data_IF_560291170555
#
_entry.id   IF_560291170555
#
_cell.length_a   1.000
_cell.length_b   1.000
_cell.length_c   1.000
_cell.angle_alpha   90.00
_cell.angle_beta   90.00
_cell.angle_gamma   90.00
#
_symmetry.space_group_name_H-M   'P 1'
#
loop_
_entity.id
_entity.type
_entity.pdbx_description
1 polymer ?
#
# COMPACT_ATOMS: atom_id res chain seq x y z
N UNK A 1 -18.75 -4.13 13.71
CA UNK A 1 -18.44 -5.28 12.69
C UNK A 1 -16.75 -4.38 12.78
N UNK A 2 -16.00 -5.30 12.47
CA UNK A 2 -14.26 -4.84 12.48
C UNK A 2 -14.51 -4.06 11.82
N UNK A 3 -13.14 -3.12 11.47
CA UNK A 3 -12.97 -2.43 10.61
C UNK A 3 -11.22 -2.24 10.49
N UNK A 4 -11.23 -2.30 9.38
CA UNK A 4 -9.46 -2.48 8.86
C UNK A 4 -9.17 -0.92 7.83
N UNK A 5 -7.84 -0.29 8.15
CA UNK A 5 -7.72 0.78 7.90
C UNK A 5 -6.53 1.07 6.95
N UNK A 6 -6.36 0.76 5.78
CA UNK A 6 -5.23 0.50 4.71
C UNK A 6 -4.55 1.84 4.65
N UNK A 7 -3.75 2.32 4.67
CA UNK A 7 -3.31 3.67 3.83
C UNK A 7 -2.73 3.31 2.67
N UNK A 8 -2.91 3.84 1.47
CA UNK A 8 -1.81 3.58 0.48
C UNK A 8 -0.64 4.23 0.15
N UNK A 9 0.87 4.26 0.59
CA UNK A 9 1.63 4.99 -0.08
C UNK A 9 2.36 4.32 -1.33
N UNK A 10 3.37 5.35 -1.33
CA UNK A 10 4.34 5.75 -2.61
C UNK A 10 4.23 6.83 -3.38
N UNK A 11 5.88 6.84 -4.25
CA UNK A 11 5.83 8.11 -5.39
C UNK A 11 4.60 8.53 -6.16
N UNK A 12 4.60 9.41 -6.72
CA UNK A 12 3.92 9.73 -7.47
C UNK A 12 3.36 8.94 -8.36
N UNK A 13 2.45 8.89 -9.16
CA UNK A 13 2.18 7.89 -10.79
C UNK A 13 2.49 6.84 -10.92
N UNK A 14 2.91 5.88 -9.64
CA UNK A 14 3.03 4.65 -8.95
C UNK A 14 1.67 3.81 -8.94
N UNK A 15 0.25 4.44 -9.57
CA UNK A 15 -0.74 3.56 -9.53
C UNK A 15 -1.81 3.56 -8.09
N UNK A 16 -1.46 4.04 -6.82
CA UNK A 16 -1.95 4.15 -5.72
C UNK A 16 -3.35 3.94 -5.85
N UNK A 17 -3.83 5.21 -6.76
CA UNK A 17 -5.47 5.63 -6.48
C UNK A 17 -6.24 3.90 -7.53
N UNK A 18 -5.30 3.68 -8.12
CA UNK A 18 -5.73 2.28 -9.04
C UNK A 18 -5.87 1.09 -8.41
N UNK A 19 -4.90 0.78 -7.72
CA UNK A 19 -4.55 -0.14 -5.47
C UNK A 19 -5.78 0.21 -5.56
N UNK A 20 -6.29 1.15 -5.25
CA UNK A 20 -7.35 1.31 -4.54
C UNK A 20 -9.08 1.56 -4.79
N UNK A 21 -8.73 1.62 -6.09
CA UNK A 21 -9.82 1.18 -6.75
C UNK A 21 -10.25 -0.61 -6.49
N UNK A 22 -9.45 -0.83 -7.20
CA UNK A 22 -9.25 -2.27 -7.35
C UNK A 22 -9.66 -3.22 -6.07
N UNK A 23 -9.08 -2.97 -4.95
CA UNK A 23 -9.33 -3.41 -3.50
C UNK A 23 -11.10 -2.65 -2.94
N UNK A 24 -11.32 -1.80 -3.73
CA UNK A 24 -12.67 -1.46 -3.12
C UNK A 24 -13.54 -2.09 -4.14
N UNK A 25 -13.23 -2.69 -5.41
CA UNK A 25 -14.16 -2.88 -6.22
C UNK A 25 -15.15 -1.85 -6.94
N UNK A 26 -14.71 -1.16 -6.84
CA UNK A 26 -15.45 -0.01 -7.42
C UNK A 26 -14.61 1.49 -7.87
N UNK A 27 -14.75 2.54 -8.77
CA UNK A 27 -13.58 3.72 -9.01
C UNK A 27 -14.07 5.05 -8.07
N UNK A 28 -14.26 5.25 -6.90
CA UNK A 28 -14.28 6.25 -6.46
C UNK A 28 -13.27 6.98 -6.59
N UNK A 29 -11.72 6.95 -6.18
CA UNK A 29 -10.08 7.73 -6.61
C UNK A 29 -10.46 7.50 -8.09
N UNK A 30 -10.58 9.22 -8.25
CA UNK A 30 -10.34 9.55 -9.48
C UNK A 30 -8.17 9.00 -10.22
N UNK A 31 -8.55 8.08 -11.21
CA UNK A 31 -7.56 7.40 -11.73
C UNK A 31 -7.09 8.96 -13.13
N UNK A 32 -6.41 9.19 -13.48
CA UNK A 32 -5.86 9.73 -14.59
C UNK A 32 -4.42 9.63 -15.46
N UNK A 33 -3.83 9.42 -16.18
CA UNK A 33 -2.64 9.49 -16.86
C UNK A 33 -2.42 10.74 -17.25
N UNK A 34 -1.65 11.41 -16.27
CA UNK A 34 -1.23 12.65 -16.32
C UNK A 34 0.08 12.78 -15.59
N UNK A 35 1.33 13.43 -16.10
CA UNK A 35 2.37 14.09 -14.71
C UNK A 35 2.15 14.83 -13.83
N UNK A 36 0.60 15.41 -13.66
CA UNK A 36 -0.15 16.45 -12.61
C UNK A 36 -0.30 15.61 -11.93
N UNK A 37 -0.54 16.15 -10.90
CA UNK A 37 -0.75 15.28 -9.57
C UNK A 37 -2.49 15.55 -9.26
N UNK A 38 -3.25 14.26 -9.34
CA UNK A 38 -4.41 14.55 -8.98
C UNK A 38 -4.99 13.90 -7.88
N UNK A 39 -4.11 13.44 -7.01
CA UNK A 39 -4.79 13.67 -5.32
C UNK A 39 -3.79 14.53 -4.72
N UNK A 40 -4.41 14.92 -4.17
CA UNK A 40 -3.73 16.30 -3.85
C UNK A 40 -3.93 16.28 -2.17
N UNK A 41 -4.99 15.51 -1.84
CA UNK A 41 -5.21 15.43 -0.40
C UNK A 41 -5.85 13.84 0.21
N UNK A 42 -5.35 13.37 1.17
CA UNK A 42 -6.12 12.07 1.25
C UNK A 42 -7.36 11.80 1.16
N UNK A 43 -7.83 11.30 0.99
CA UNK A 43 -8.99 10.45 0.86
C UNK A 43 -9.87 8.86 1.10
N UNK A 44 -10.69 8.63 1.56
CA UNK A 44 -10.87 7.57 2.43
C UNK A 44 -12.67 6.97 2.06
N UNK A 45 -12.48 5.64 1.22
CA UNK A 45 -13.84 5.03 1.16
C UNK A 45 -13.39 3.53 1.47
N UNK A 46 -14.37 3.13 1.65
CA UNK A 46 -15.10 1.70 2.18
C UNK A 46 -15.58 0.65 1.39
N UNK A 47 -15.29 -0.61 1.46
CA UNK A 47 -16.34 -1.96 0.77
C UNK A 47 -16.36 -2.95 2.41
N UNK A 48 -17.55 -4.09 2.06
CA UNK A 48 -17.29 -4.58 3.30
C UNK A 48 -17.00 -6.13 2.35
N UNK A 49 -15.51 -6.83 3.12
CA UNK A 49 -15.05 -7.79 2.27
C UNK A 49 -14.95 -9.28 3.87
N UNK A 50 -15.38 -10.19 3.53
CA UNK A 50 -15.78 -11.28 4.71
C UNK A 50 -16.22 -11.23 6.06
N UNK A 51 -17.60 -9.87 5.90
CA UNK A 51 -18.16 -9.31 7.07
C UNK A 51 -17.15 -7.77 7.67
N UNK A 52 -16.15 -7.95 7.40
CA UNK A 52 -15.40 -6.48 7.61
C UNK A 52 -15.40 -5.54 7.33
N UNK A 53 -15.78 -4.28 7.56
CA UNK A 53 -15.39 -2.65 6.88
C UNK A 53 -13.91 -2.53 6.52
N UNK A 54 -13.55 -2.87 5.14
CA UNK A 54 -12.34 -2.26 4.83
C UNK A 54 -12.43 -1.03 4.45
N UNK A 55 -11.50 -0.13 4.92
CA UNK A 55 -11.30 1.75 4.88
C UNK A 55 -10.15 1.27 3.94
N UNK A 56 -9.96 2.16 2.59
CA UNK A 56 -8.98 2.39 1.71
C UNK A 56 -8.84 3.93 2.23
N UNK A 57 -7.62 4.07 2.02
CA UNK A 57 -7.28 5.98 2.76
C UNK A 57 -6.04 5.86 1.31
N UNK A 58 -6.59 6.29 0.26
CA UNK A 58 -5.61 7.10 -0.98
C UNK A 58 -4.81 8.58 -0.33
N UNK A 59 -3.46 8.50 -0.76
CA UNK A 59 -2.66 9.74 0.07
C UNK A 59 -1.89 10.15 -1.47
N UNK A 60 -1.31 11.41 -1.12
CA UNK A 60 -0.57 12.24 -1.63
C UNK A 60 0.75 11.26 -2.52
N UNK A 61 1.68 11.64 -2.85
CA UNK A 61 3.07 11.11 -2.54
C UNK A 61 3.71 11.35 -1.46
N UNK A 62 4.34 10.83 -1.01
CA UNK A 62 5.10 10.30 0.65
C UNK A 62 5.60 11.88 0.78
N UNK A 63 6.67 12.24 -0.07
CA UNK A 63 7.27 13.73 -0.14
C UNK A 63 6.51 14.81 0.34
N UNK A 64 5.31 14.64 -0.09
CA UNK A 64 4.50 15.86 0.58
C UNK A 64 3.74 16.03 1.75
N UNK A 65 3.95 14.70 2.19
CA UNK A 65 3.03 14.91 3.84
C UNK A 65 3.94 15.46 4.64
N UNK A 66 2.91 16.07 5.81
CA UNK A 66 3.56 17.41 6.26
C UNK A 66 4.07 16.58 7.91
N UNK A 67 5.21 17.22 8.38
CA UNK A 67 5.50 16.91 9.44
C UNK A 67 4.82 16.46 10.31
N UNK A 68 4.01 17.46 10.68
CA UNK A 68 3.05 17.47 11.89
C UNK A 68 1.92 16.20 11.85
N UNK A 69 1.81 15.82 10.85
CA UNK A 69 1.09 14.58 10.31
C UNK A 69 -0.72 14.62 10.48
N UNK A 70 -0.81 16.24 10.66
CA UNK A 70 -2.23 16.79 10.61
C UNK A 70 -3.36 15.98 9.70
N UNK A 71 -3.07 16.12 8.45
CA UNK A 71 -4.02 15.20 7.30
C UNK A 71 -3.66 14.26 7.31
N UNK A 72 -2.88 13.51 8.16
CA UNK A 72 -2.82 11.70 7.64
C UNK A 72 -3.70 11.57 9.13
N UNK A 73 -3.37 12.06 10.31
CA UNK A 73 -4.15 11.87 11.45
C UNK A 73 -6.16 12.03 11.15
N UNK A 74 -6.18 13.02 10.68
CA UNK A 74 -8.06 13.35 10.58
C UNK A 74 -8.29 11.76 9.42
N UNK A 75 -8.01 11.25 8.73
CA UNK A 75 -8.30 9.63 8.23
C UNK A 75 -7.73 8.60 8.88
N UNK A 76 -6.77 8.85 9.63
CA UNK A 76 -6.08 7.51 9.99
C UNK A 76 -6.16 6.95 11.80
N UNK A 77 -6.52 8.18 12.64
CA UNK A 77 -6.65 8.20 13.55
C UNK A 77 -7.26 7.05 14.49
N UNK A 78 -6.90 5.62 15.05
CA UNK A 78 -5.50 6.33 15.73
C UNK A 78 -4.47 5.98 15.46
N UNK A 79 -4.30 4.44 13.96
CA UNK A 79 -3.34 4.64 13.08
C UNK A 79 -3.89 3.60 12.30
N UNK A 80 -3.31 3.85 11.05
CA UNK A 80 -3.82 2.27 9.67
C UNK A 80 -3.22 1.24 10.44
N UNK A 81 -4.02 0.04 10.08
CA UNK A 81 -3.84 -1.77 10.44
C UNK A 81 -3.04 -1.65 9.22
N UNK A 82 -2.77 -1.01 8.12
CA UNK A 82 -1.81 -1.37 6.96
C UNK A 82 -1.60 -0.27 6.04
N UNK A 83 -0.23 -0.20 5.83
CA UNK A 83 0.47 0.23 4.86
C UNK A 83 0.64 -0.60 3.44
N UNK A 84 -0.03 0.19 2.41
CA UNK A 84 0.50 -0.68 1.32
C UNK A 84 1.52 0.57 0.59
N UNK A 85 2.71 -0.12 0.47
CA UNK A 85 3.72 0.42 -0.23
C UNK A 85 3.66 0.22 -1.80
N UNK A 86 2.53 1.13 -2.49
CA UNK A 86 2.86 0.79 -3.72
C UNK A 86 3.84 1.30 -4.75
N UNK A 87 4.11 0.43 -5.60
CA UNK A 87 5.60 0.64 -6.65
C UNK A 87 5.15 -0.14 -7.68
N UNK A 88 5.41 0.44 -9.16
CA UNK A 88 5.61 -0.57 -10.32
C UNK A 88 7.03 -1.54 -9.74
N UNK A 89 6.80 -2.45 -10.65
CA UNK A 89 8.35 -3.69 -10.83
C UNK A 89 9.50 -3.06 -11.06
N UNK A 90 9.10 -2.50 -12.23
CA UNK A 90 10.40 -1.75 -12.46
C UNK A 90 10.91 -0.87 -11.80
N UNK A 91 10.74 -0.69 -10.46
CA UNK A 91 11.13 0.83 -9.26
C UNK A 91 12.26 1.21 -9.25
N UNK A 92 12.57 2.19 -9.05
CA UNK A 92 13.89 2.48 -8.60
C UNK A 92 13.95 3.08 -6.85
N UNK A 93 12.56 2.40 -6.05
CA UNK A 93 12.67 2.64 -5.00
C UNK A 93 13.52 1.45 -4.45
N UNK A 94 14.70 2.00 -3.39
CA UNK A 94 15.61 1.42 -2.43
C UNK A 94 15.27 1.33 -1.38
N UNK A 95 15.62 0.18 -0.51
CA UNK A 95 15.06 -0.47 0.93
C UNK A 95 15.63 1.54 1.69
N UNK A 96 16.58 2.35 1.36
CA UNK A 96 17.39 3.25 2.09
C UNK A 96 16.49 4.52 1.31
N UNK A 97 15.70 4.43 0.77
CA UNK A 97 15.09 5.73 -0.10
C UNK A 97 14.54 6.71 1.13
N UNK A 98 14.88 7.74 0.98
CA UNK A 98 14.39 8.86 2.22
C UNK A 98 13.28 9.55 2.03
N UNK A 99 12.21 8.51 1.04
CA UNK A 99 10.73 8.81 1.38
C UNK A 99 10.10 7.92 3.08
N UNK A 100 11.19 7.13 3.13
CA UNK A 100 11.14 6.44 4.07
C UNK A 100 11.35 6.91 5.61
N UNK A 101 12.38 7.96 5.62
CA UNK A 101 12.04 8.85 7.00
C UNK A 101 11.17 9.60 7.19
N UNK A 102 10.38 10.05 6.11
CA UNK A 102 8.42 10.65 6.54
C UNK A 102 7.78 9.57 6.97
N UNK A 103 8.01 8.40 6.66
CA UNK A 103 6.97 7.73 7.83
C UNK A 103 7.25 7.26 8.47
N UNK A 104 8.62 6.76 9.09
CA UNK A 104 9.30 6.74 10.32
C UNK A 104 9.25 7.86 11.44
N UNK A 105 8.81 9.08 10.67
CA UNK A 105 8.91 10.67 11.23
C UNK A 105 7.73 9.89 12.14
N UNK A 106 6.86 10.03 11.08
CA UNK A 106 5.24 10.36 11.66
C UNK A 106 4.54 8.71 12.78
N UNK A 107 5.23 7.89 12.28
CA UNK A 107 4.68 6.49 12.82
C UNK A 107 5.76 5.82 13.59
N UNK A 108 7.11 5.87 13.38
CA UNK A 108 8.31 5.41 14.42
C UNK A 108 8.77 4.22 13.57
N UNK A 109 9.37 3.26 14.00
CA UNK A 109 10.29 2.29 12.94
C UNK A 109 9.71 1.31 12.67
N UNK A 110 8.21 0.68 13.46
CA UNK A 110 7.11 -0.37 13.58
C UNK A 110 6.69 0.16 12.30
N UNK A 111 6.21 1.20 12.04
CA UNK A 111 6.10 1.01 10.51
C UNK A 111 6.21 -0.33 9.55
N UNK A 112 7.57 -0.17 9.65
CA UNK A 112 7.84 -1.71 8.46
C UNK A 112 6.62 -2.82 9.20
N UNK A 113 6.68 -3.13 10.24
CA UNK A 113 5.82 -4.66 10.61
C UNK A 113 4.53 -4.68 10.00
N UNK A 114 4.10 -3.37 9.65
CA UNK A 114 2.58 -2.94 9.56
C UNK A 114 2.45 -2.92 7.70
N UNK A 115 3.52 -2.80 7.03
CA UNK A 115 3.48 -2.54 5.62
C UNK A 115 3.77 -4.32 4.95
N UNK A 116 3.34 -3.93 3.55
CA UNK A 116 2.87 -4.90 2.17
C UNK A 116 3.27 -4.17 1.57
N UNK A 117 4.41 -5.07 0.46
CA UNK A 117 4.77 -4.14 -0.88
C UNK A 117 3.80 -4.65 -1.79
N UNK A 118 2.94 -3.81 -2.41
CA UNK A 118 2.00 -4.13 -3.40
C UNK A 118 2.53 -3.50 -5.04
N UNK A 119 3.21 -4.38 -5.57
CA UNK A 119 3.67 -4.15 -6.90
C UNK A 119 2.22 -4.02 -7.77
N UNK A 120 2.85 -3.01 -8.70
CA UNK A 120 1.58 -2.88 -9.79
C UNK A 120 2.45 -3.31 -11.25
N UNK A 121 1.79 -2.89 -12.21
CA UNK A 121 1.81 -3.70 -13.71
C UNK A 121 2.71 -4.96 -13.72
N UNK A 122 2.16 -6.07 -13.23
CA UNK A 122 2.46 -7.25 -13.07
C UNK A 122 2.56 -8.07 -14.38
N UNK A 123 1.28 -7.61 -15.17
CA UNK A 123 1.50 -8.03 -16.89
C UNK A 123 2.87 -7.43 -17.43
N UNK A 124 3.75 -7.03 -16.78
CA UNK A 124 4.82 -6.50 -18.05
C UNK A 124 6.07 -7.38 -17.39
N UNK A 125 6.00 -8.95 -16.35
CA UNK A 125 6.60 -9.39 -16.16
C UNK A 125 5.91 -10.87 -17.83
N UNK A 126 5.13 -10.50 -18.51
CA UNK A 126 4.79 -12.00 -19.18
C UNK A 126 4.68 -13.04 -18.21
N UNK A 127 5.55 -13.83 -19.25
CA UNK A 127 5.62 -15.76 -18.44
C UNK A 127 6.87 -15.20 -17.30
N UNK A 128 7.10 -14.59 -16.97
CA UNK A 128 8.42 -14.62 -15.94
C UNK A 128 7.74 -14.68 -14.57
N UNK A 129 8.34 -15.45 -13.43
CA UNK A 129 7.47 -15.53 -12.33
C UNK A 129 8.62 -14.56 -11.20
N UNK A 130 7.51 -14.20 -10.62
CA UNK A 130 7.93 -12.80 -9.70
C UNK A 130 8.73 -13.06 -8.46
N UNK A 131 8.98 -14.07 -8.19
CA UNK A 131 10.00 -13.98 -7.31
C UNK A 131 11.21 -14.63 -7.76
N UNK A 132 11.36 -14.75 -8.75
CA UNK A 132 12.77 -15.47 -9.89
C UNK A 132 12.86 -14.11 -10.30
N UNK A 133 12.02 -12.99 -10.02
CA UNK A 133 12.34 -10.93 -11.02
C UNK A 133 12.73 -10.77 -9.99
N UNK A 134 12.15 -11.09 -8.18
CA UNK A 134 12.71 -9.94 -7.54
C UNK A 134 14.35 -10.93 -7.07
N UNK A 135 14.27 -12.13 -7.06
CA UNK A 135 15.91 -12.77 -6.81
C UNK A 135 17.08 -12.28 -7.75
N UNK A 136 17.04 -12.02 -8.24
CA UNK A 136 17.98 -10.90 -9.60
C UNK A 136 18.07 -9.74 -9.25
N UNK A 137 17.63 -9.60 -8.55
CA UNK A 137 17.43 -7.88 -8.29
C UNK A 137 17.74 -7.28 -7.00
N UNK A 138 18.84 -7.62 -6.31
CA UNK A 138 19.50 -6.95 -4.84
C UNK A 138 18.92 -5.99 -4.77
N UNK A 139 18.22 -4.74 -5.78
CA UNK A 139 17.64 -3.55 -4.99
C UNK A 139 16.05 -4.00 -4.37
N UNK A 140 15.52 -4.70 -4.87
CA UNK A 140 14.27 -5.23 -4.53
C UNK A 140 14.09 -6.17 -3.75
N UNK A 141 15.41 -7.13 -3.61
CA UNK A 141 15.45 -7.94 -2.49
C UNK A 141 15.69 -7.47 -1.20
N UNK A 142 16.40 -6.55 -1.39
CA UNK A 142 16.94 -5.91 0.19
C UNK A 142 15.20 -4.69 0.57
N UNK A 143 14.37 -4.16 -0.51
CA UNK A 143 13.61 -3.35 -0.05
C UNK A 143 12.48 -4.40 0.58
N UNK A 144 11.85 -5.52 0.49
CA UNK A 144 11.58 -6.60 0.43
C UNK A 144 11.74 -7.24 2.29
N UNK A 145 12.99 -7.51 1.89
CA UNK A 145 13.77 -7.83 3.74
C UNK A 145 13.35 -6.85 4.31
N UNK A 146 13.46 -5.52 4.13
CA UNK A 146 12.93 -4.45 4.93
C UNK A 146 11.63 -4.99 5.77
N UNK A 147 10.80 -5.22 4.31
CA UNK A 147 9.31 -5.59 5.03
C UNK A 147 8.82 -6.90 5.29
N UNK A 148 9.82 -7.89 5.61
CA UNK A 148 9.19 -9.00 6.57
C UNK A 148 9.35 -9.91 5.00
N UNK A 149 9.56 -9.61 3.88
CA UNK A 149 8.92 -10.47 2.50
C UNK A 149 7.55 -10.73 2.44
N UNK A 150 6.77 -9.07 2.89
CA UNK A 150 5.35 -9.19 2.76
C UNK A 150 5.51 -8.28 1.27
N UNK A 151 4.74 -8.97 0.34
CA UNK A 151 4.74 -8.26 -0.98
C UNK A 151 3.44 -9.03 -1.88
N UNK A 152 2.88 -8.50 -2.67
CA UNK A 152 1.96 -9.19 -3.50
C UNK A 152 2.04 -8.57 -4.93
N UNK A 153 1.47 -8.86 -5.75
CA UNK A 153 1.60 -8.07 -7.26
C UNK A 153 0.36 -7.96 -8.13
N UNK A 154 0.03 -6.69 -8.42
CA UNK A 154 -1.33 -6.80 -9.04
C UNK A 154 -1.14 -6.44 -10.37
N UNK A 155 -2.23 -7.41 -11.18
CA UNK A 155 -2.22 -7.40 -13.16
C UNK A 155 -3.18 -6.55 -13.38
N UNK A 156 -3.54 -5.37 -13.99
CA UNK A 156 -4.38 -4.61 -14.23
C UNK A 156 -5.23 -5.31 -15.57
N UNK A 157 -4.53 -6.09 -16.35
CA UNK A 157 -4.79 -7.00 -17.49
C UNK A 157 -5.61 -8.03 -17.18
N UNK A 158 -5.86 -8.58 -16.19
CA UNK A 158 -6.10 -10.22 -15.69
C UNK A 158 -7.32 -9.70 -16.16
N UNK A 159 -8.13 -11.57 -15.92
CA UNK A 159 -10.07 -11.36 -15.80
C UNK A 159 -10.27 -10.62 -14.73
N UNK A 160 -11.64 -10.79 -14.67
CA UNK A 160 -12.28 -10.26 -13.37
C UNK A 160 -12.41 -11.30 -12.31
N UNK A 161 -12.45 -12.48 -12.64
CA UNK A 161 -11.97 -13.93 -11.33
C UNK A 161 -10.61 -13.46 -10.94
N UNK A 162 -10.09 -13.37 -11.66
CA UNK A 162 -8.67 -13.67 -11.02
C UNK A 162 -8.09 -11.62 -10.70
N UNK A 163 -8.59 -10.49 -10.97
CA UNK A 163 -8.74 -9.55 -10.22
C UNK A 163 -9.49 -9.38 -8.91
N UNK A 164 -10.30 -10.32 -8.30
CA UNK A 164 -11.19 -10.69 -7.56
C UNK A 164 -10.07 -10.87 -6.57
N UNK A 165 -9.56 -12.37 -6.96
CA UNK A 165 -8.56 -13.45 -6.34
C UNK A 165 -7.22 -13.08 -5.97
N UNK A 166 -6.33 -11.95 -6.86
CA UNK A 166 -5.54 -11.32 -6.38
C UNK A 166 -6.02 -9.87 -4.84
N UNK A 167 -7.23 -9.40 -5.24
CA UNK A 167 -7.42 -8.30 -3.66
C UNK A 167 -8.02 -9.30 -2.53
N UNK A 168 -8.67 -10.64 -3.14
CA UNK A 168 -8.88 -11.38 -1.94
C UNK A 168 -7.69 -12.06 -1.33
N UNK A 169 -6.42 -12.19 -1.90
CA UNK A 169 -5.41 -12.82 -1.16
C UNK A 169 -4.64 -11.51 -0.49
N UNK A 170 -4.67 -10.00 -1.10
CA UNK A 170 -4.15 -9.01 -0.49
C UNK A 170 -4.81 -8.78 0.86
N UNK A 171 -6.32 -8.81 1.03
CA UNK A 171 -6.85 -8.61 1.73
C UNK A 171 -6.22 -10.04 3.35
N UNK A 172 -6.36 -11.37 2.79
CA UNK A 172 -6.00 -12.02 3.82
C UNK A 172 -4.60 -11.98 4.18
N UNK A 173 -3.59 -11.58 3.58
CA UNK A 173 -2.50 -11.21 4.15
C UNK A 173 -2.48 -9.90 4.83
N UNK A 174 -3.09 -8.53 4.27
CA UNK A 174 -3.74 -7.66 5.28
C UNK A 174 -3.54 -8.31 6.87
N UNK A 175 -4.95 -9.13 6.55
CA UNK A 175 -5.49 -9.31 7.86
C UNK A 175 -4.78 -10.44 8.83
N UNK A 176 -3.78 -11.61 8.38
CA UNK A 176 -2.89 -12.24 8.84
C UNK A 176 -1.77 -11.12 9.36
N UNK A 177 -1.45 -10.20 8.85
CA UNK A 177 -0.15 -9.57 9.52
C UNK A 177 -1.07 -8.31 10.89
N UNK A 178 -2.28 -7.68 10.45
CA UNK A 178 -2.50 -7.40 11.30
C UNK A 178 -3.06 -8.11 12.77
N UNK A 179 -3.10 -9.33 12.55
CA UNK A 179 -3.36 -10.75 13.86
C UNK A 179 -2.10 -10.40 14.58
N UNK A 180 -0.59 -10.99 13.34
CA UNK A 180 0.55 -11.04 14.07
C UNK A 180 0.92 -9.49 14.99
N UNK A 181 0.07 -8.72 14.49
CA UNK A 181 0.34 -6.93 15.47
C UNK A 181 -0.16 -6.85 16.58
N UNK A 182 -1.24 -8.42 16.29
CA UNK A 182 -2.10 -8.23 18.14
C UNK A 182 -3.62 -7.78 17.49
N UNK A 183 -3.78 -7.72 16.51
CA UNK A 183 -5.33 -6.47 15.95
C UNK A 183 -4.86 -4.89 16.64
N UNK A 184 -4.04 -4.15 16.33
CA UNK A 184 -3.58 -3.09 16.91
C UNK A 184 -3.08 -2.25 15.38
N UNK A 185 -3.33 -1.06 15.73
CA UNK A 185 -3.28 -0.21 14.46
C UNK A 185 -1.63 0.18 14.74
N UNK A 186 -1.01 0.60 14.12
CA UNK A 186 0.57 1.22 13.71
C UNK A 186 -0.08 2.76 14.30
N UNK A 187 -0.03 3.07 15.65
CA UNK A 187 -0.30 4.57 16.70
C UNK A 187 1.20 5.14 15.51
N UNK A 188 0.64 6.36 15.35
CA UNK A 188 1.59 7.71 15.84
C UNK A 188 2.65 7.72 16.80
N UNK A 189 3.91 8.16 16.42
CA UNK A 189 5.23 8.62 17.32
C UNK A 189 4.50 9.27 18.13
N UNK A 190 4.85 8.97 19.53
CA UNK A 190 4.84 10.07 20.45
C UNK A 190 6.05 10.65 20.55
N UNK A 191 5.32 12.21 20.48
CA UNK A 191 7.19 13.24 20.51
C UNK A 191 7.38 12.89 21.74
#
# INVERSE_FOLDING_TARGET
MPELRVLLMGKLGVGKSAAGNSILGKRPFKTQFSEQRVTKDFTAHSRIWKGKKVLVIDSPEISSWKPDAADVKKLTFPGPHAFLLVTPLNSLIKSDDKMFNIVKHIFGEKFTKFTIILFTRKEDLEDQDLDEFISKNSDLHDLISKFEKRYTAFNYQATAEEKQSQVDKLLDQVESMVQHNGNKPCIFREK
#
